data_IF_479038500650
#
_entry.id   IF_479038500650
#
_cell.length_a   1.000
_cell.length_b   1.000
_cell.length_c   1.000
_cell.angle_alpha   90.00
_cell.angle_beta   90.00
_cell.angle_gamma   90.00
#
_symmetry.space_group_name_H-M   'P 1'
#
loop_
_entity.id
_entity.type
_entity.pdbx_description
1 polymer ?
#
# COMPACT_ATOMS: atom_id res chain seq x y z
N UNK A 1 16.01 -11.59 -5.24
CA UNK A 1 17.05 -12.21 -4.20
C UNK A 1 17.06 -11.39 -2.95
N UNK A 2 16.47 -12.12 -2.18
CA UNK A 2 16.36 -11.44 -0.52
C UNK A 2 17.68 -11.24 -0.14
N UNK A 3 18.09 -10.38 0.83
CA UNK A 3 19.40 -10.21 1.59
C UNK A 3 19.85 -11.01 1.93
N UNK A 4 21.06 -11.26 2.42
CA UNK A 4 21.13 -12.42 3.10
C UNK A 4 22.14 -12.30 4.76
N UNK A 5 21.27 -13.18 5.59
CA UNK A 5 21.53 -12.48 7.26
C UNK A 5 22.39 -13.57 7.38
N UNK A 6 23.23 -13.39 8.22
CA UNK A 6 23.73 -14.53 8.87
C UNK A 6 23.27 -14.93 10.32
N UNK A 7 23.80 -16.47 10.90
CA UNK A 7 23.08 -16.81 11.84
C UNK A 7 23.50 -16.40 13.23
N UNK A 8 24.36 -15.44 13.23
CA UNK A 8 24.89 -15.00 14.54
C UNK A 8 24.40 -13.47 14.51
N UNK A 9 24.15 -13.04 13.47
CA UNK A 9 22.87 -11.90 13.58
C UNK A 9 21.51 -11.98 14.29
N UNK A 10 20.97 -13.56 14.03
CA UNK A 10 19.84 -13.58 14.31
C UNK A 10 19.50 -13.93 15.76
N UNK A 11 20.47 -14.74 16.09
CA UNK A 11 20.14 -15.40 17.54
C UNK A 11 20.05 -14.01 18.93
N UNK A 12 21.35 -13.05 18.59
CA UNK A 12 21.03 -12.28 19.76
C UNK A 12 19.63 -11.24 19.49
N UNK A 13 19.37 -11.09 18.08
CA UNK A 13 17.57 -10.66 18.44
C UNK A 13 16.96 -11.50 18.77
N UNK A 14 17.10 -12.82 18.79
CA UNK A 14 15.64 -13.65 19.21
C UNK A 14 15.81 -14.01 20.96
N UNK A 15 16.83 -13.79 21.61
CA UNK A 15 17.49 -13.34 22.50
C UNK A 15 16.90 -12.00 23.61
N UNK A 16 17.14 -11.02 22.28
CA UNK A 16 16.59 -9.33 22.82
C UNK A 16 14.98 -9.59 22.83
N UNK A 17 14.28 -10.18 21.81
CA UNK A 17 12.71 -9.94 21.84
C UNK A 17 12.45 -11.37 22.86
N UNK A 18 12.87 -12.31 23.49
CA UNK A 18 12.22 -13.41 24.18
C UNK A 18 12.02 -12.27 25.27
N UNK A 19 13.76 -11.66 25.96
CA UNK A 19 14.09 -10.52 26.55
C UNK A 19 12.97 -9.51 27.21
N UNK A 20 12.86 -8.86 26.12
CA UNK A 20 11.89 -7.88 26.06
C UNK A 20 10.33 -8.13 25.85
N UNK A 21 9.91 -9.49 25.55
CA UNK A 21 8.59 -9.88 25.35
C UNK A 21 8.01 -9.08 23.91
N UNK A 22 9.06 -9.05 22.93
CA UNK A 22 8.56 -7.66 22.00
C UNK A 22 8.91 -8.93 20.31
N UNK A 23 8.23 -9.48 19.83
CA UNK A 23 8.73 -10.31 18.66
C UNK A 23 8.49 -9.65 17.07
N UNK A 24 8.01 -8.12 17.41
CA UNK A 24 8.44 -7.25 16.49
C UNK A 24 9.45 -7.49 15.90
N UNK A 25 10.52 -7.02 16.93
CA UNK A 25 12.20 -6.55 16.72
C UNK A 25 12.59 -7.88 15.42
N UNK A 26 11.85 -9.20 15.37
CA UNK A 26 12.19 -10.32 14.57
C UNK A 26 11.75 -10.13 12.89
N UNK A 27 10.67 -8.98 12.64
CA UNK A 27 9.45 -9.31 11.93
C UNK A 27 10.61 -9.31 10.64
N UNK A 28 11.47 -8.44 10.63
CA UNK A 28 11.92 -7.74 9.40
C UNK A 28 12.87 -8.66 8.82
N UNK A 29 14.22 -9.10 9.96
CA UNK A 29 14.82 -10.40 9.39
C UNK A 29 14.65 -12.01 9.54
N UNK A 30 13.95 -12.28 10.48
CA UNK A 30 13.78 -13.76 10.99
C UNK A 30 13.02 -14.31 9.83
N UNK A 31 11.88 -13.90 8.99
CA UNK A 31 11.40 -14.58 8.00
C UNK A 31 12.51 -14.35 6.74
N UNK A 32 13.33 -13.85 6.59
CA UNK A 32 14.18 -13.48 5.39
C UNK A 32 14.99 -14.68 5.89
N UNK A 33 15.53 -14.91 6.79
CA UNK A 33 16.61 -15.72 7.14
C UNK A 33 16.19 -17.01 6.87
N UNK A 34 15.02 -17.48 7.13
CA UNK A 34 14.21 -18.57 7.45
C UNK A 34 14.40 -19.18 5.61
N UNK A 35 13.77 -18.18 4.88
CA UNK A 35 13.29 -18.39 4.02
C UNK A 35 14.78 -18.81 2.69
N UNK A 36 15.82 -17.77 3.39
CA UNK A 36 17.63 -18.28 2.56
C UNK A 36 17.67 -19.40 3.17
N UNK A 37 17.64 -20.16 4.25
CA UNK A 37 17.94 -21.55 4.64
C UNK A 37 17.49 -22.31 3.72
N UNK A 38 15.60 -22.24 3.43
CA UNK A 38 15.28 -23.28 2.55
C UNK A 38 15.78 -23.11 1.18
N UNK A 39 16.29 -21.95 0.57
CA UNK A 39 16.40 -21.85 -0.82
C UNK A 39 18.07 -22.29 -0.86
N UNK A 40 19.00 -22.79 0.00
CA UNK A 40 20.16 -23.31 0.05
C UNK A 40 19.64 -24.66 0.03
N UNK A 41 18.91 -25.43 0.21
CA UNK A 41 18.84 -26.78 0.02
C UNK A 41 17.31 -27.06 -0.94
N UNK A 42 16.69 -26.55 -1.24
CA UNK A 42 15.91 -26.51 -2.18
C UNK A 42 15.71 -25.53 -2.98
N UNK A 43 15.67 -25.67 -4.62
CA UNK A 43 15.63 -25.01 -5.70
C UNK A 43 14.46 -23.92 -5.63
N UNK A 44 14.45 -23.26 -5.13
CA UNK A 44 12.75 -22.12 -5.20
C UNK A 44 13.43 -21.19 -5.98
N UNK A 45 12.15 -20.66 -6.88
CA UNK A 45 12.11 -19.24 -7.35
C UNK A 45 12.49 -17.85 -6.81
N UNK A 46 12.47 -16.72 -7.41
CA UNK A 46 12.24 -15.83 -6.69
C UNK A 46 10.68 -15.49 -6.20
N UNK A 47 9.89 -15.68 -6.52
CA UNK A 47 8.36 -15.49 -6.69
C UNK A 47 8.14 -16.13 -5.47
N UNK A 48 8.41 -17.72 -5.58
CA UNK A 48 8.19 -18.47 -4.45
C UNK A 48 8.74 -17.90 -3.14
N UNK A 49 10.13 -17.79 -3.35
CA UNK A 49 10.98 -17.11 -1.83
C UNK A 49 10.08 -15.96 -1.37
N UNK A 50 9.76 -14.93 -1.93
CA UNK A 50 8.43 -13.89 -1.82
C UNK A 50 7.58 -13.76 -0.60
N UNK A 51 6.37 -15.25 -1.76
CA UNK A 51 5.29 -15.88 -1.43
C UNK A 51 5.61 -16.93 0.33
N UNK A 52 6.82 -17.10 0.43
CA UNK A 52 7.31 -18.22 1.54
C UNK A 52 7.72 -17.19 2.79
N UNK A 53 8.62 -15.74 2.40
CA UNK A 53 8.24 -14.61 3.41
C UNK A 53 6.90 -14.49 3.81
N UNK A 54 6.00 -14.07 3.09
CA UNK A 54 4.57 -13.42 3.31
C UNK A 54 4.09 -14.50 4.11
N UNK A 55 4.16 -15.95 3.91
CA UNK A 55 3.70 -16.84 4.56
C UNK A 55 4.02 -17.34 5.85
N UNK A 56 4.99 -16.74 6.42
CA UNK A 56 6.00 -17.12 7.39
C UNK A 56 5.45 -15.94 8.59
N UNK A 57 5.37 -14.94 8.09
CA UNK A 57 4.92 -14.00 8.34
C UNK A 57 3.24 -13.56 8.94
N UNK A 58 2.69 -14.17 8.10
CA UNK A 58 0.91 -14.20 8.45
C UNK A 58 0.95 -15.47 9.57
N UNK A 59 2.13 -16.35 9.62
CA UNK A 59 1.82 -17.48 10.56
C UNK A 59 2.58 -17.39 12.05
N UNK A 60 3.62 -15.78 11.99
CA UNK A 60 4.51 -15.32 12.56
C UNK A 60 3.87 -15.52 14.40
N UNK A 61 2.66 -15.08 14.63
CA UNK A 61 2.72 -14.92 16.14
C UNK A 61 2.18 -16.51 16.58
N UNK A 62 1.69 -17.34 15.93
CA UNK A 62 1.68 -18.98 16.05
C UNK A 62 3.28 -19.73 16.21
N UNK A 63 3.58 -19.03 15.33
CA UNK A 63 4.91 -19.98 15.16
C UNK A 63 6.28 -19.50 16.13
N UNK A 64 6.12 -18.37 16.48
CA UNK A 64 6.84 -17.16 17.82
C UNK A 64 6.31 -18.43 19.44
N UNK A 65 5.27 -18.13 19.08
CA UNK A 65 4.49 -18.73 20.62
C UNK A 65 4.93 -20.43 20.70
N UNK A 66 4.81 -21.10 19.57
CA UNK A 66 5.66 -22.24 19.32
C UNK A 66 7.20 -22.09 20.11
N UNK A 67 7.88 -21.48 19.48
CA UNK A 67 9.51 -21.25 19.74
C UNK A 67 9.35 -21.12 21.25
N UNK A 68 8.95 -20.56 21.82
CA UNK A 68 9.15 -20.26 23.63
C UNK A 68 9.65 -21.81 24.25
N UNK A 69 9.21 -22.60 23.78
CA UNK A 69 9.08 -23.82 24.43
C UNK A 69 10.34 -24.43 23.68
N UNK A 70 11.14 -23.81 23.16
CA UNK A 70 12.64 -24.25 22.71
C UNK A 70 13.60 -23.63 23.54
N UNK A 71 14.89 -24.36 23.75
CA UNK A 71 16.11 -24.02 24.17
C UNK A 71 16.57 -22.51 22.80
N UNK A 72 17.09 -22.02 23.56
CA UNK A 72 17.52 -21.02 23.25
C UNK A 72 19.16 -21.58 21.57
N UNK A 73 19.93 -22.14 22.27
CA UNK A 73 20.80 -23.05 21.57
C UNK A 73 19.96 -23.69 20.17
N UNK A 74 18.86 -24.35 20.31
CA UNK A 74 18.07 -25.37 19.52
C UNK A 74 16.96 -24.57 18.32
N UNK A 75 17.04 -23.20 18.68
CA UNK A 75 15.66 -22.07 18.43
C UNK A 75 15.50 -22.15 17.14
N UNK A 76 17.01 -21.88 16.71
CA UNK A 76 17.34 -21.58 15.07
C UNK A 76 16.80 -22.91 14.10
N UNK A 77 17.20 -24.14 14.81
CA UNK A 77 16.77 -25.33 14.09
C UNK A 77 15.19 -25.75 13.62
N UNK A 78 14.40 -24.86 15.10
CA UNK A 78 13.06 -24.68 14.68
C UNK A 78 12.40 -24.10 13.99
N UNK A 79 13.04 -23.20 13.53
CA UNK A 79 12.40 -21.75 12.96
C UNK A 79 12.79 -22.25 11.33
N UNK A 80 14.01 -23.15 11.26
CA UNK A 80 14.87 -23.71 10.05
C UNK A 80 13.14 -24.80 9.28
N UNK A 81 13.19 -25.90 10.24
CA UNK A 81 12.36 -26.58 10.25
C UNK A 81 11.17 -26.32 9.96
N UNK A 82 10.57 -25.22 10.51
CA UNK A 82 8.87 -24.54 10.29
C UNK A 82 8.70 -23.98 9.21
N UNK A 83 9.96 -23.34 8.86
CA UNK A 83 10.00 -23.13 7.27
C UNK A 83 9.56 -24.42 6.18
N UNK A 84 10.57 -25.38 6.01
CA UNK A 84 10.68 -26.46 5.57
C UNK A 84 9.18 -27.22 5.67
N UNK A 85 8.87 -27.18 7.11
CA UNK A 85 7.34 -27.51 6.59
C UNK A 85 6.23 -26.84 6.40
N UNK A 86 6.19 -25.69 6.26
CA UNK A 86 5.47 -24.50 5.45
C UNK A 86 5.74 -24.77 4.13
N UNK A 87 6.68 -25.19 3.82
CA UNK A 87 7.20 -25.07 2.18
C UNK A 87 6.67 -26.38 1.88
N UNK A 88 6.26 -27.68 2.83
CA UNK A 88 6.09 -29.02 2.26
C UNK A 88 4.68 -29.09 2.17
N UNK A 89 4.07 -28.62 3.07
CA UNK A 89 2.57 -28.45 3.70
C UNK A 89 2.24 -27.45 2.31
N UNK A 90 2.57 -26.73 1.36
CA UNK A 90 2.08 -25.75 0.48
C UNK A 90 1.92 -27.00 -0.94
N UNK A 91 3.03 -27.56 -0.89
CA UNK A 91 3.44 -28.80 -2.20
C UNK A 91 2.53 -30.04 -1.72
N UNK A 92 2.42 -30.00 -0.89
CA UNK A 92 1.62 -31.23 -0.58
C UNK A 92 0.05 -31.14 -0.62
N UNK A 93 -0.31 -29.66 -0.75
CA UNK A 93 -1.97 -29.47 -1.27
C UNK A 93 -1.93 -28.96 -2.39
N UNK A 94 -1.63 -29.42 -3.38
CA UNK A 94 -2.37 -29.50 -4.62
C UNK A 94 -3.61 -28.82 -5.05
N UNK A 95 -4.53 -29.53 -4.07
CA UNK A 95 -5.42 -29.07 -3.73
C UNK A 95 -5.67 -27.80 -2.72
N UNK A 96 -5.99 -27.01 -3.46
CA UNK A 96 -6.24 -25.43 -3.15
C UNK A 96 -6.73 -25.52 -1.58
N UNK A 97 -5.90 -25.61 -0.44
CA UNK A 97 -6.59 -25.56 1.42
C UNK A 97 -7.75 -24.33 1.27
N UNK A 98 -8.56 -25.23 1.91
CA UNK A 98 -9.61 -24.49 2.87
C UNK A 98 -9.59 -23.06 3.51
N UNK A 99 -8.52 -22.74 3.83
CA UNK A 99 -7.68 -21.00 4.03
C UNK A 99 -8.13 -20.27 2.52
N UNK A 100 -8.40 -20.85 1.52
CA UNK A 100 -8.95 -19.72 -0.01
C UNK A 100 -10.64 -19.78 0.42
N UNK A 101 -11.85 -20.83 1.45
CA UNK A 101 -12.37 -20.81 1.65
C UNK A 101 -12.87 -19.35 2.80
N UNK A 102 -11.93 -19.30 3.99
CA UNK A 102 -11.98 -18.05 4.84
C UNK A 102 -11.94 -16.72 4.11
N UNK A 103 -11.59 -16.72 3.36
CA UNK A 103 -11.33 -15.43 2.29
C UNK A 103 -12.28 -15.27 1.55
N UNK A 104 -13.14 -16.75 0.88
CA UNK A 104 -14.22 -16.20 0.16
C UNK A 104 -15.42 -16.21 1.20
N UNK A 105 -15.55 -16.91 1.89
CA UNK A 105 -16.42 -16.53 3.72
C UNK A 105 -16.90 -14.83 3.98
N UNK A 106 -15.45 -14.55 4.35
CA UNK A 106 -15.25 -12.93 4.45
C UNK A 106 -15.75 -12.02 3.33
N UNK A 107 -16.65 -12.27 1.83
CA UNK A 107 -16.54 -12.18 1.07
C UNK A 107 -18.15 -11.89 0.54
N UNK A 108 -18.71 -12.63 1.52
CA UNK A 108 -20.49 -12.59 1.75
C UNK A 108 -20.97 -11.31 2.16
N UNK A 109 -20.56 -10.17 2.71
CA UNK A 109 -21.19 -9.50 3.42
C UNK A 109 -21.80 -8.39 1.88
N UNK A 110 -23.13 -8.05 2.02
CA UNK A 110 -23.77 -7.28 1.28
C UNK A 110 -23.21 -6.11 1.30
N UNK A 111 -22.16 -5.84 1.93
CA UNK A 111 -21.31 -4.46 2.21
C UNK A 111 -19.43 -5.28 2.10
N UNK A 112 -19.05 -4.52 1.16
CA UNK A 112 -17.79 -4.80 0.52
C UNK A 112 -16.54 -5.04 1.88
N UNK A 113 -16.14 -6.23 2.54
CA UNK A 113 -15.50 -6.39 3.67
C UNK A 113 -14.17 -5.50 3.56
N UNK A 114 -13.70 -4.94 2.57
CA UNK A 114 -13.12 -3.57 2.32
C UNK A 114 -14.28 -2.85 1.86
N UNK A 115 -14.99 -2.11 2.77
CA UNK A 115 -14.68 -0.49 2.42
C UNK A 115 -13.33 -0.42 2.40
N UNK A 116 -12.64 0.06 0.73
CA UNK A 116 -11.58 0.43 0.57
C UNK A 116 -11.80 1.44 1.89
N UNK A 117 -11.08 1.71 2.78
CA UNK A 117 -10.77 2.85 3.30
C UNK A 117 -10.43 3.79 2.43
N UNK A 118 -11.49 5.06 2.44
CA UNK A 118 -10.74 6.00 1.80
C UNK A 118 -9.66 6.22 2.14
N UNK A 119 -8.96 6.94 1.04
CA UNK A 119 -7.63 7.29 1.20
C UNK A 119 -7.58 7.76 2.18
N UNK A 120 -7.58 7.90 3.34
CA UNK A 120 -7.42 8.58 4.96
C UNK A 120 -6.86 7.52 5.44
N UNK A 121 -6.40 6.42 5.79
CA UNK A 121 -5.58 5.82 6.57
C UNK A 121 -4.30 4.96 5.57
N UNK A 122 -3.63 6.07 5.27
CA UNK A 122 -2.11 5.94 5.34
C UNK A 122 -1.47 6.33 6.65
N UNK A 123 -1.59 5.81 7.38
CA UNK A 123 -1.73 6.74 8.89
C UNK A 123 -0.45 6.06 9.65
N UNK A 124 0.45 5.17 8.91
CA UNK A 124 1.65 4.94 9.14
C UNK A 124 2.65 5.41 8.13
N UNK A 125 3.51 7.35 9.14
CA UNK A 125 4.24 8.17 8.89
C UNK A 125 4.24 8.53 7.39
N UNK A 126 3.35 9.37 7.24
CA UNK A 126 2.88 10.52 6.21
C UNK A 126 4.13 11.16 5.52
N UNK A 127 5.42 10.53 5.43
CA UNK A 127 6.36 11.67 4.44
C UNK A 127 6.27 12.00 4.06
N UNK A 128 4.93 11.93 2.83
CA UNK A 128 4.23 12.85 1.46
C UNK A 128 3.50 14.05 3.06
N UNK A 129 3.00 13.69 3.57
CA UNK A 129 2.58 15.34 4.53
C UNK A 129 3.68 16.01 5.07
N UNK A 130 4.61 15.47 5.80
CA UNK A 130 5.91 15.40 6.04
C UNK A 130 6.72 16.80 5.19
N UNK A 131 6.95 16.33 3.97
CA UNK A 131 7.70 16.72 2.90
C UNK A 131 6.70 18.18 2.03
N UNK A 132 5.44 17.75 2.08
CA UNK A 132 4.69 18.85 1.55
C UNK A 132 4.63 19.90 2.76
N UNK A 133 4.61 20.08 3.62
CA UNK A 133 4.71 21.13 5.06
C UNK A 133 6.50 21.63 4.81
N UNK A 134 7.61 21.44 4.54
CA UNK A 134 8.76 21.77 3.98
C UNK A 134 8.58 22.59 2.78
N UNK A 135 7.53 22.21 2.08
CA UNK A 135 7.28 23.25 0.63
C UNK A 135 6.86 24.67 1.22
N UNK A 136 7.01 25.88 0.06
CA UNK A 136 6.46 27.13 0.25
C UNK A 136 4.80 26.70 0.18
N UNK A 137 4.28 27.45 1.09
CA UNK A 137 3.28 27.35 1.30
C UNK A 137 2.27 27.14 -0.03
N UNK A 138 2.35 28.39 -0.84
CA UNK A 138 1.58 28.96 -2.19
C UNK A 138 1.79 27.37 -3.03
N UNK A 139 3.25 26.57 -3.24
CA UNK A 139 3.16 25.61 -3.86
C UNK A 139 2.83 24.27 -3.26
N UNK A 140 2.83 24.35 -1.97
CA UNK A 140 1.53 23.18 -1.23
C UNK A 140 0.33 23.03 -1.14
N UNK A 141 -0.74 24.24 -1.50
CA UNK A 141 -1.62 24.91 -1.54
C UNK A 141 -1.84 24.45 -3.14
N UNK A 142 -1.35 24.30 -4.03
CA UNK A 142 -1.36 24.15 -5.48
C UNK A 142 -1.45 22.99 -5.55
N UNK A 143 -0.57 22.23 -4.95
CA UNK A 143 -0.66 20.17 -5.01
C UNK A 143 -1.48 20.29 -4.37
N UNK A 144 -1.87 21.02 -3.20
CA UNK A 144 -3.51 20.28 -2.21
C UNK A 144 -4.70 20.00 -3.32
N UNK A 145 -4.62 21.26 -4.07
CA UNK A 145 -6.00 21.60 -4.83
C UNK A 145 -5.18 20.75 -6.42
N UNK A 146 -4.46 20.39 -6.83
CA UNK A 146 -4.56 19.39 -8.21
C UNK A 146 -4.61 17.98 -7.73
N UNK A 147 -4.15 17.57 -6.72
CA UNK A 147 -4.04 15.98 -6.07
C UNK A 147 -5.21 15.99 -4.93
N UNK A 148 -6.24 16.52 -4.71
CA UNK A 148 -6.92 16.91 -3.32
C UNK A 148 -6.44 16.17 -2.21
N UNK A 149 -5.31 16.88 -2.04
CA UNK A 149 -4.72 16.25 -0.80
C UNK A 149 -4.85 17.13 0.75
N UNK A 150 -4.81 16.88 1.71
CA UNK A 150 -5.37 16.81 3.04
C UNK A 150 -4.81 18.43 2.90
N UNK A 151 -5.07 19.68 3.39
CA UNK A 151 -5.03 20.50 4.07
C UNK A 151 -4.53 20.68 5.07
N UNK A 152 -3.28 21.16 5.73
CA UNK A 152 -3.77 21.62 7.29
C UNK A 152 -4.35 23.33 7.34
N UNK A 153 -4.12 23.23 8.52
CA UNK A 153 -4.75 24.83 8.99
C UNK A 153 -4.48 25.81 8.14
N UNK A 154 -3.32 26.20 8.28
CA UNK A 154 -2.66 27.51 7.69
C UNK A 154 -3.21 27.63 5.81
N UNK A 155 -2.78 26.24 5.47
CA UNK A 155 -3.03 26.23 4.07
C UNK A 155 -4.69 26.27 3.87
N UNK A 156 -5.65 26.15 4.78
CA UNK A 156 -6.73 25.88 4.86
C UNK A 156 -6.96 27.66 4.71
N UNK A 157 -6.74 28.69 5.58
CA UNK A 157 -6.42 29.85 6.01
C UNK A 157 -6.19 30.77 4.81
N UNK A 158 -5.26 30.37 3.89
CA UNK A 158 -4.56 30.62 3.75
C UNK A 158 -5.27 29.91 1.95
N UNK A 159 -6.31 29.24 1.43
CA UNK A 159 -7.37 29.37 0.67
C UNK A 159 -8.49 29.68 0.76
N UNK A 160 -8.82 29.63 1.92
CA UNK A 160 -9.91 31.07 2.46
C UNK A 160 -9.61 32.25 2.06
N UNK A 161 -8.41 32.69 2.44
CA UNK A 161 -8.19 34.10 1.95
C UNK A 161 -8.33 34.47 0.48
N UNK A 162 -7.51 33.51 -0.13
CA UNK A 162 -7.93 33.74 -1.80
C UNK A 162 -9.17 33.70 -2.06
N UNK A 163 -9.86 32.88 -1.57
CA UNK A 163 -11.18 32.69 -2.41
C UNK A 163 -12.05 34.13 -2.02
N UNK A 164 -11.69 34.46 -0.84
CA UNK A 164 -12.33 35.81 -0.55
C UNK A 164 -11.66 37.36 -1.36
N UNK A 165 -10.43 36.92 -1.54
CA UNK A 165 -9.32 37.57 -2.61
C UNK A 165 -10.20 37.87 -3.63
N UNK A 166 -10.26 36.66 -4.58
CA UNK A 166 -11.04 36.26 -6.05
C UNK A 166 -12.23 36.86 -5.78
N UNK A 167 -13.22 37.09 -5.22
CA UNK A 167 -14.64 36.99 -4.65
C UNK A 167 -15.74 36.20 -5.06
N UNK A 168 -14.85 34.61 -4.99
CA UNK A 168 -15.71 33.38 -4.61
C UNK A 168 -16.21 32.88 -3.18
N UNK A 169 -17.28 32.72 -3.69
CA UNK A 169 -18.36 31.74 -2.78
C UNK A 169 -17.75 30.99 -2.15
N UNK A 170 -17.47 31.24 -0.75
CA UNK A 170 -16.69 29.64 0.47
C UNK A 170 -18.04 28.75 0.33
N UNK A 171 -18.99 28.78 0.59
CA UNK A 171 -20.28 27.63 0.79
C UNK A 171 -20.17 27.06 -0.60
N UNK A 172 -20.55 27.64 -1.59
CA UNK A 172 -20.55 27.10 -3.25
C UNK A 172 -19.04 26.44 -3.43
N UNK A 173 -17.72 26.86 -3.03
CA UNK A 173 -17.22 26.22 -3.18
C UNK A 173 -16.70 25.16 -3.00
N UNK A 174 -16.62 24.91 -1.46
CA UNK A 174 -16.85 23.64 -0.94
C UNK A 174 -17.70 22.72 -1.44
N UNK A 175 -18.91 22.92 -1.55
CA UNK A 175 -20.30 22.21 -1.96
C UNK A 175 -19.76 21.41 -3.51
N UNK A 176 -18.84 22.45 -4.56
CA UNK A 176 -18.57 21.91 -6.06
C UNK A 176 -17.59 20.70 -5.59
N UNK A 177 -16.54 20.90 -4.56
CA UNK A 177 -15.33 20.71 -4.02
C UNK A 177 -15.71 18.87 -3.64
N UNK A 178 -16.73 19.00 -2.87
CA UNK A 178 -17.07 17.89 -2.25
C UNK A 178 -18.07 16.82 -3.15
N UNK A 179 -18.90 17.60 -3.94
CA UNK A 179 -19.54 16.78 -5.49
C UNK A 179 -18.12 16.05 -6.34
N UNK A 180 -17.27 16.68 -6.31
CA UNK A 180 -16.43 16.44 -7.22
C UNK A 180 -15.65 14.86 -6.43
N UNK A 181 -14.96 15.20 -5.57
CA UNK A 181 -14.70 14.33 -4.77
C UNK A 181 -15.67 12.87 -4.52
N UNK A 182 -17.33 12.79 -4.42
CA UNK A 182 -18.02 11.99 -4.36
C UNK A 182 -18.00 11.65 -5.72
N UNK A 183 -18.18 12.13 -7.13
CA UNK A 183 -17.84 11.40 -8.47
C UNK A 183 -16.60 10.79 -8.68
N UNK A 184 -15.90 11.21 -7.99
CA UNK A 184 -14.22 10.07 -7.96
C UNK A 184 -13.89 9.28 -7.60
N UNK A 185 -15.08 9.13 -6.12
CA UNK A 185 -14.68 8.21 -5.06
C UNK A 185 -16.02 7.14 -6.05
N UNK A 186 -17.35 7.26 -6.57
CA UNK A 186 -17.82 6.95 -6.96
C UNK A 186 -17.17 5.76 -8.65
N UNK A 187 -16.29 6.67 -9.44
CA UNK A 187 -15.47 6.05 -10.08
C UNK A 187 -14.40 4.79 -10.03
N UNK A 188 -13.83 5.27 -9.05
CA UNK A 188 -12.85 4.03 -8.51
C UNK A 188 -13.51 3.11 -7.81
N UNK A 189 -14.92 3.25 -6.57
CA UNK A 189 -15.76 2.28 -6.35
C UNK A 189 -15.90 1.24 -8.05
N UNK A 190 -16.50 2.04 -9.04
CA UNK A 190 -16.81 1.19 -10.21
C UNK A 190 -15.29 0.07 -10.79
N UNK A 191 -13.94 1.04 -10.59
CA UNK A 191 -12.84 0.45 -11.04
C UNK A 191 -12.49 -0.65 -10.25
N UNK A 192 -12.37 -0.97 -8.92
CA UNK A 192 -11.93 -1.15 -7.88
C UNK A 192 -12.97 -2.60 -8.20
N UNK A 193 -14.54 -2.54 -8.16
CA UNK A 193 -15.26 -3.49 -8.25
C UNK A 193 -14.85 -4.62 -9.56
N UNK A 194 -14.44 -3.81 -10.76
CA UNK A 194 -14.06 -4.36 -11.98
C UNK A 194 -13.01 -5.61 -11.83
N UNK A 195 -11.63 -4.91 -10.71
CA UNK A 195 -10.87 -5.74 -10.66
C UNK A 195 -11.41 -6.67 -9.45
N UNK A 196 -11.77 -6.56 -9.00
CA UNK A 196 -11.88 -7.74 -7.65
C UNK A 196 -13.21 -8.63 -8.22
N UNK A 197 -14.27 -8.48 -9.14
CA UNK A 197 -14.62 -9.26 -10.08
C UNK A 197 -13.71 -10.13 -10.87
N UNK A 198 -12.54 -9.78 -11.69
CA UNK A 198 -11.60 -10.51 -12.05
C UNK A 198 -10.51 -11.53 -11.69
N UNK A 199 -10.73 -10.48 -10.44
CA UNK A 199 -10.03 -11.53 -9.25
C UNK A 199 -10.75 -12.89 -8.81
N UNK A 200 -11.99 -12.79 -8.80
CA UNK A 200 -12.67 -13.42 -8.21
C UNK A 200 -12.47 -15.04 -9.70
N UNK A 201 -12.75 -14.14 -10.97
CA UNK A 201 -12.48 -15.30 -12.41
C UNK A 201 -11.86 -15.96 -12.32
N UNK A 202 -10.27 -15.46 -11.64
CA UNK A 202 -8.94 -15.83 -11.89
C UNK A 202 -9.11 -17.37 -10.76
N UNK A 203 -9.66 -17.11 -9.59
CA UNK A 203 -9.56 -18.20 -8.63
C UNK A 203 -10.78 -19.14 -9.29
N UNK A 204 -11.59 -18.70 -9.93
CA UNK A 204 -12.82 -19.83 -10.34
C UNK A 204 -12.13 -20.87 -11.61
N UNK A 205 -11.52 -20.17 -12.39
CA UNK A 205 -10.88 -20.33 -13.29
C UNK A 205 -9.82 -21.75 -13.72
N UNK A 206 -10.05 -22.47 -13.76
CA UNK A 206 -8.94 -24.41 -14.29
C UNK A 206 -8.69 -23.82 -15.06
N UNK A 207 -8.98 -23.45 -16.22
CA UNK A 207 -8.14 -23.48 -17.61
C UNK A 207 -7.20 -22.45 -17.90
N UNK A 208 -6.39 -22.60 -18.25
CA UNK A 208 -4.92 -22.26 -18.22
C UNK A 208 -4.68 -20.43 -19.35
N UNK A 209 -6.11 -21.20 -20.22
CA UNK A 209 -5.96 -19.80 -21.28
C UNK A 209 -7.08 -18.97 -20.76
N UNK A 210 -8.40 -19.43 -20.33
CA UNK A 210 -9.02 -18.54 -19.90
C UNK A 210 -8.40 -17.83 -18.06
N UNK A 211 -7.91 -18.54 -17.50
CA UNK A 211 -6.86 -17.48 -16.39
C UNK A 211 -5.85 -16.83 -17.59
N UNK A 212 -5.43 -16.75 -18.12
CA UNK A 212 -4.10 -15.91 -19.23
C UNK A 212 -5.11 -14.92 -19.55
N UNK A 213 -6.45 -15.00 -20.22
CA UNK A 213 -7.34 -13.94 -20.35
C UNK A 213 -7.66 -12.96 -18.96
N UNK A 214 -8.80 -13.53 -18.19
CA UNK A 214 -8.71 -12.75 -17.13
C UNK A 214 -7.64 -11.99 -16.17
N UNK A 215 -6.49 -12.72 -16.35
CA UNK A 215 -5.21 -11.70 -15.80
C UNK A 215 -5.03 -10.72 -16.72
N UNK A 216 -4.77 -10.84 -17.93
CA UNK A 216 -5.09 -9.16 -19.00
C UNK A 216 -6.04 -8.07 -18.40
N UNK A 217 -6.66 -8.67 -18.19
CA UNK A 217 -8.54 -7.85 -18.06
C UNK A 217 -8.25 -7.15 -16.89
N UNK A 218 -7.63 -8.04 -15.79
CA UNK A 218 -7.32 -7.64 -14.34
C UNK A 218 -6.25 -6.27 -14.52
N UNK A 219 -5.28 -6.35 -15.11
CA UNK A 219 -4.40 -5.63 -15.50
C UNK A 219 -4.86 -4.35 -16.09
N UNK A 220 -5.34 -4.57 -17.33
CA UNK A 220 -6.17 -3.42 -18.09
C UNK A 220 -7.30 -2.74 -17.08
N UNK A 221 -7.55 -3.20 -15.73
CA UNK A 221 -8.64 -2.13 -15.12
C UNK A 221 -7.86 -1.31 -13.64
N UNK A 222 -6.85 -2.71 -13.11
CA UNK A 222 -5.87 -1.83 -12.98
C UNK A 222 -4.85 -0.89 -12.78
N UNK A 223 -4.36 -0.56 -14.63
CA UNK A 223 -3.90 0.41 -15.08
C UNK A 223 -5.23 1.63 -15.59
N UNK A 224 -5.89 1.37 -15.49
CA UNK A 224 -7.47 2.07 -15.42
C UNK A 224 -7.92 2.82 -14.13
N UNK A 225 -7.66 2.24 -12.96
CA UNK A 225 -7.68 2.54 -11.64
C UNK A 225 -6.56 3.60 -11.11
N UNK A 226 -5.44 3.31 -11.58
CA UNK A 226 -4.13 4.17 -11.18
C UNK A 226 -4.30 5.51 -11.94
N UNK A 227 -4.34 5.29 -13.29
CA UNK A 227 -4.94 6.89 -13.93
C UNK A 227 -6.07 7.50 -13.22
N UNK A 228 -6.27 7.14 -12.97
CA UNK A 228 -8.29 7.75 -12.19
C UNK A 228 -7.26 8.41 -10.92
N UNK A 229 -6.91 7.73 -9.97
CA UNK A 229 -6.11 7.62 -8.88
C UNK A 229 -5.17 9.31 -9.38
N UNK A 230 -4.29 9.49 -10.23
CA UNK A 230 -3.25 10.01 -10.49
C UNK A 230 -3.83 11.29 -11.70
N UNK A 231 -5.26 11.74 -11.82
CA UNK A 231 -5.72 12.60 -12.12
C UNK A 231 -5.74 13.56 -11.62
N UNK A 232 -5.74 14.58 -11.97
CA UNK A 232 -5.35 15.83 -11.88
C UNK A 232 -7.19 16.30 -11.10
N UNK A 233 -7.14 16.82 -10.02
CA UNK A 233 -8.64 16.95 -9.04
C UNK A 233 -9.15 18.30 -9.76
N UNK A 234 -8.27 19.62 -9.55
CA UNK A 234 -8.63 20.81 -10.04
C UNK A 234 -7.64 20.92 -11.40
N UNK A 235 -8.09 21.67 -12.49
CA UNK A 235 -7.38 22.18 -13.91
C UNK A 235 -6.02 23.24 -13.12
N UNK A 236 -5.04 23.15 -13.99
CA UNK A 236 -4.52 24.52 -13.85
C UNK A 236 -5.12 25.64 -14.05
N UNK A 237 -6.14 25.47 -14.90
CA UNK A 237 -6.87 26.91 -15.06
C UNK A 237 -7.90 27.26 -13.56
N UNK A 238 -8.60 25.97 -13.34
CA UNK A 238 -9.21 26.30 -12.28
C UNK A 238 -8.04 26.59 -10.91
N UNK A 239 -7.43 26.02 -11.08
CA UNK A 239 -6.63 26.58 -10.10
C UNK A 239 -5.80 28.29 -9.80
N UNK A 240 -5.36 28.29 -11.30
CA UNK A 240 -5.16 29.78 -11.29
C UNK A 240 -6.24 30.85 -11.14
N UNK A 241 -7.50 30.84 -11.10
CA UNK A 241 -8.80 31.33 -11.15
C UNK A 241 -9.19 31.00 -9.40
N UNK A 242 -9.01 29.99 -9.07
CA UNK A 242 -9.15 30.34 -7.58
C UNK A 242 -7.97 31.02 -6.57
N UNK A 243 -6.94 31.00 -6.99
CA UNK A 243 -5.90 31.57 -6.36
C UNK A 243 -5.20 32.45 -6.97
N UNK A 244 -6.15 33.66 -7.46
CA UNK A 244 -5.53 34.97 -8.05
C UNK A 244 -3.94 34.88 -9.00
N UNK A 245 -3.78 33.77 -9.20
CA UNK A 245 -2.35 33.72 -9.79
C UNK A 245 -2.62 33.25 -11.69
N UNK A 246 -1.23 33.45 -12.59
CA UNK A 246 -1.53 33.27 -13.61
C UNK A 246 -1.08 31.34 -14.10
N UNK A 247 -1.61 31.11 -14.98
CA UNK A 247 -1.35 29.77 -15.02
C UNK A 247 -0.40 29.43 -15.10
N UNK A 248 0.61 30.06 -15.73
CA UNK A 248 2.04 29.67 -15.79
C UNK A 248 2.72 29.72 -13.93
N UNK A 249 2.47 30.39 -13.73
CA UNK A 249 2.60 30.87 -12.24
C UNK A 249 2.05 29.25 -11.01
N UNK A 250 1.04 28.60 -11.62
CA UNK A 250 0.79 27.30 -11.15
C UNK A 250 1.58 26.14 -11.81
N UNK A 251 2.14 26.42 -13.07
CA UNK A 251 2.69 25.33 -13.77
C UNK A 251 4.57 25.30 -13.04
N UNK A 252 4.90 26.64 -12.63
CA UNK A 252 5.86 26.51 -11.89
C UNK A 252 5.71 25.97 -10.70
N UNK A 253 4.54 25.88 -10.02
CA UNK A 253 4.77 25.54 -8.77
C UNK A 253 4.49 24.43 -8.50
N UNK A 254 3.88 23.47 -9.40
CA UNK A 254 3.87 22.31 -9.99
C UNK A 254 4.88 21.83 -10.34
N UNK A 255 5.37 22.23 -10.99
CA UNK A 255 6.99 21.89 -11.43
C UNK A 255 7.96 21.53 -10.26
N UNK A 256 7.86 22.91 -9.71
CA UNK A 256 9.17 22.59 -8.10
C UNK A 256 8.66 22.00 -7.59
N UNK A 257 7.43 22.16 -6.47
CA UNK A 257 6.22 21.23 -5.68
C UNK A 257 7.03 19.55 -6.05
N UNK A 258 6.99 19.16 -7.69
CA UNK A 258 6.80 17.45 -7.95
C UNK A 258 8.80 17.05 -7.94
N UNK A 259 9.55 18.25 -8.01
CA UNK A 259 10.37 18.23 -8.24
C UNK A 259 11.64 18.16 -6.93
N UNK A 260 10.60 18.63 -5.58
CA UNK A 260 11.15 18.47 -4.67
C UNK A 260 10.37 17.07 -3.70
N UNK A 261 9.29 17.06 -4.33
CA UNK A 261 8.90 15.53 -3.88
C UNK A 261 9.48 14.58 -4.35
N UNK A 262 9.77 14.31 -5.70
CA UNK A 262 10.81 13.21 -6.21
C UNK A 262 12.17 13.64 -5.52
N UNK A 263 13.08 14.57 -5.21
CA UNK A 263 14.27 14.83 -4.23
C UNK A 263 14.13 13.92 -2.88
N UNK A 264 12.75 14.02 -1.65
CA UNK A 264 12.28 13.30 -1.09
C UNK A 264 11.90 11.94 -0.55
N UNK A 265 11.93 11.74 -2.29
CA UNK A 265 11.62 10.05 -2.29
C UNK A 265 11.09 9.65 -3.33
N UNK A 266 11.55 8.86 -4.85
CA UNK A 266 10.61 8.35 -6.10
C UNK A 266 9.34 8.06 -6.09
N UNK A 267 9.00 7.37 -4.60
CA UNK A 267 7.84 6.60 -4.41
C UNK A 267 6.86 7.65 -3.89
N UNK A 268 6.81 9.20 -3.65
CA UNK A 268 6.48 10.08 -2.85
C UNK A 268 4.67 10.46 -3.93
N UNK A 269 5.02 10.52 -5.21
CA UNK A 269 4.55 10.74 -6.10
C UNK A 269 3.21 9.53 -7.37
N UNK A 270 3.77 8.73 -6.31
CA UNK A 270 2.84 7.37 -6.86
C UNK A 270 1.66 7.46 -5.57
N UNK A 271 1.59 8.63 -4.92
CA UNK A 271 0.75 8.39 -3.99
C UNK A 271 0.22 9.55 -3.59
N UNK A 272 0.39 10.45 -4.58
CA UNK A 272 -0.69 11.66 -4.87
C UNK A 272 -1.27 11.45 -5.86
#
# INVERSE_FOLDING_TARGET
MLPKILDENILPLIEKARSNNDPNILKEELPIWMVDRLAKKRKITDDESCEMVVTILEVFSKMWTLSLNYHITNVLGFFVTYAFNQYRNRFRRTEISESGELYLQLWNYDLPANEEIPIEILEEGNLLQLELEKLPTLTGLVLALQFDLRMKQNLKQLLLWKLRETGHDIEIFYRELDEKRFRQRQILSRLSGMITRYTRKLYEATEPNRRKWYLKQKKLWILRRTRAIDRSFFSEREIAKLLGISRKAVRNHLSQGKHQLRKAGKDLLHYA
#
